data_IF_936870398160
#
_entry.id   IF_936870398160
#
_cell.length_a   1.000
_cell.length_b   1.000
_cell.length_c   1.000
_cell.angle_alpha   90.00
_cell.angle_beta   90.00
_cell.angle_gamma   90.00
#
_symmetry.space_group_name_H-M   'P 1'
#
loop_
_entity.id
_entity.type
_entity.pdbx_description
1 polymer ?
#
# COMPACT_ATOMS: atom_id res chain seq x y z
N UNK A 1 -14.46 10.81 12.50
CA UNK A 1 -15.00 10.77 10.84
C UNK A 1 -14.22 12.00 10.83
N UNK A 2 -14.05 12.24 9.27
CA UNK A 2 -13.70 13.67 8.71
C UNK A 2 -14.57 14.31 8.51
N UNK A 3 -14.69 15.85 8.68
CA UNK A 3 -15.30 16.97 8.24
C UNK A 3 -15.44 16.78 6.93
N UNK A 4 -16.77 17.34 5.91
CA UNK A 4 -16.65 17.66 4.48
C UNK A 4 -15.36 18.79 4.47
N UNK A 5 -14.30 18.23 3.49
CA UNK A 5 -13.48 19.13 2.83
C UNK A 5 -11.50 18.74 3.93
N UNK A 6 -12.19 18.44 4.84
CA UNK A 6 -10.93 17.92 5.82
C UNK A 6 -10.46 16.31 4.99
N UNK A 7 -8.74 16.56 5.68
CA UNK A 7 -7.93 15.49 5.16
C UNK A 7 -7.42 14.83 6.41
N UNK A 8 -7.33 13.38 6.54
CA UNK A 8 -6.13 12.47 6.78
C UNK A 8 -5.26 11.85 6.32
N UNK A 9 -4.00 11.30 7.21
CA UNK A 9 -2.83 10.67 6.50
C UNK A 9 -2.61 9.58 7.01
N UNK A 10 -1.95 8.79 6.78
CA UNK A 10 -1.68 7.18 7.76
C UNK A 10 0.10 7.35 6.88
N UNK A 11 0.80 6.52 8.21
CA UNK A 11 2.33 6.24 7.56
C UNK A 11 2.28 4.76 6.81
N UNK A 12 2.69 4.75 5.65
CA UNK A 12 2.91 3.61 5.27
C UNK A 12 4.11 3.10 5.12
N UNK A 13 4.51 1.85 5.96
CA UNK A 13 5.62 1.43 5.76
C UNK A 13 5.68 -0.07 5.07
N UNK A 14 6.76 -0.22 4.15
CA UNK A 14 6.70 -1.17 3.32
C UNK A 14 8.36 -1.82 3.73
N UNK A 15 8.34 -3.14 3.68
CA UNK A 15 9.60 -3.40 3.76
C UNK A 15 9.46 -4.44 2.62
N UNK A 16 11.49 -3.57 2.26
CA UNK A 16 12.36 -4.47 0.83
C UNK A 16 11.88 -5.83 0.77
N UNK A 17 11.26 -6.40 -0.95
CA UNK A 17 11.22 -7.87 -1.21
C UNK A 17 12.31 -8.68 -0.96
N UNK A 18 13.12 -8.11 -0.92
CA UNK A 18 14.78 -8.95 -1.07
C UNK A 18 15.16 -9.86 0.19
N UNK A 19 14.21 -9.37 1.23
CA UNK A 19 14.80 -9.83 2.78
C UNK A 19 13.89 -11.02 2.54
N UNK A 20 12.92 -11.77 1.40
CA UNK A 20 12.65 -12.84 1.83
C UNK A 20 13.21 -13.80 0.91
N UNK A 21 13.83 -13.79 0.23
CA UNK A 21 14.63 -14.33 -1.15
C UNK A 21 13.53 -15.49 -1.99
N UNK A 22 14.31 -16.58 -2.08
CA UNK A 22 13.07 -17.29 -2.91
C UNK A 22 11.67 -17.08 -2.83
N UNK A 23 11.17 -16.94 -1.37
CA UNK A 23 9.88 -17.14 -1.08
C UNK A 23 8.69 -16.09 -1.99
N UNK A 24 9.98 -15.10 -2.00
CA UNK A 24 8.82 -13.48 -2.54
C UNK A 24 8.45 -13.78 -3.95
N UNK A 25 9.03 -14.26 -4.64
CA UNK A 25 9.18 -14.48 -6.11
C UNK A 25 8.64 -12.85 -6.98
N UNK A 26 9.95 -12.38 -6.92
CA UNK A 26 9.70 -10.70 -6.66
C UNK A 26 9.34 -10.50 -7.76
N UNK A 27 8.63 -9.26 -8.09
CA UNK A 27 7.47 -8.89 -9.00
C UNK A 27 8.15 -7.39 -9.43
N UNK A 28 8.14 -6.67 -10.22
CA UNK A 28 8.04 -5.11 -10.86
C UNK A 28 6.51 -4.75 -10.09
N UNK A 29 6.06 -3.86 -9.24
CA UNK A 29 5.13 -3.42 -8.91
C UNK A 29 5.20 -1.17 -9.90
N UNK A 30 4.05 -0.68 -10.05
CA UNK A 30 4.17 0.10 -10.56
C UNK A 30 3.18 1.23 -9.72
N UNK A 31 2.73 1.04 -8.67
CA UNK A 31 1.77 1.91 -7.66
C UNK A 31 1.05 0.82 -6.60
N UNK A 32 0.64 2.06 -5.96
CA UNK A 32 -0.39 1.63 -4.80
C UNK A 32 -2.20 1.16 -5.29
N UNK A 33 -2.20 0.43 -5.25
CA UNK A 33 -3.79 0.36 -5.64
C UNK A 33 -4.55 0.67 -4.50
N UNK A 34 -5.39 1.53 -4.32
CA UNK A 34 -5.96 2.76 -3.40
C UNK A 34 -7.94 2.80 -3.44
N UNK A 35 -8.40 1.62 -2.81
CA UNK A 35 -9.79 1.83 -2.56
C UNK A 35 -10.44 2.98 -2.25
N UNK A 36 -11.15 4.20 -2.75
CA UNK A 36 -12.28 4.69 -1.83
C UNK A 36 -12.87 4.37 -1.14
N UNK A 37 -13.73 5.22 -0.58
CA UNK A 37 -14.52 5.07 0.73
C UNK A 37 -15.67 4.92 -0.13
N UNK A 38 -16.78 3.51 -0.20
CA UNK A 38 -17.60 2.90 -0.70
C UNK A 38 -17.64 2.95 -2.51
N UNK A 39 -16.70 2.86 -2.57
CA UNK A 39 -16.23 2.21 -3.68
C UNK A 39 -15.28 1.35 -4.18
N UNK A 40 -15.11 0.30 -5.13
CA UNK A 40 -15.07 -0.98 -5.09
C UNK A 40 -14.21 -0.77 -6.63
N UNK A 41 -14.11 0.60 -7.18
CA UNK A 41 -13.14 0.68 -8.23
C UNK A 41 -11.60 1.48 -7.68
N UNK A 42 -10.96 0.79 -7.95
CA UNK A 42 -9.65 1.39 -7.64
C UNK A 42 -8.89 2.77 -8.27
N UNK A 43 -8.15 3.43 -7.77
CA UNK A 43 -7.05 4.50 -7.88
C UNK A 43 -6.03 3.95 -7.98
N UNK A 44 -5.02 4.40 -8.99
CA UNK A 44 -3.59 3.71 -8.63
C UNK A 44 -2.75 5.35 -8.32
N UNK A 45 -1.66 5.03 -7.44
CA UNK A 45 -0.94 5.82 -6.82
C UNK A 45 0.52 5.81 -7.26
N UNK A 46 0.65 6.78 -8.32
CA UNK A 46 2.24 6.19 -8.67
C UNK A 46 3.20 5.74 -7.22
N UNK A 47 3.94 4.71 -7.72
CA UNK A 47 5.12 4.57 -7.15
C UNK A 47 5.89 3.01 -7.95
N UNK A 48 7.18 3.43 -7.60
CA UNK A 48 7.78 2.19 -8.71
C UNK A 48 8.51 1.89 -7.33
N UNK A 49 8.14 0.39 -7.22
CA UNK A 49 8.51 -0.52 -6.04
C UNK A 49 8.86 -2.10 -6.73
N UNK A 50 9.27 -3.03 -5.85
CA UNK A 50 9.45 -4.08 -5.98
C UNK A 50 8.78 -4.83 -5.08
N UNK A 51 8.08 -5.68 -5.41
CA UNK A 51 6.91 -6.51 -5.00
C UNK A 51 7.34 -8.03 -4.48
N UNK A 52 6.34 -8.75 -3.74
CA UNK A 52 6.25 -10.16 -4.05
C UNK A 52 4.84 -10.97 -4.40
N UNK A 53 5.09 -11.62 -5.43
CA UNK A 53 4.32 -12.58 -5.92
C UNK A 53 3.97 -14.32 -5.01
N UNK A 54 3.65 -13.66 -3.97
CA UNK A 54 3.27 -14.20 -2.71
C UNK A 54 2.06 -13.48 -1.76
N UNK A 55 1.26 -14.55 -1.80
CA UNK A 55 0.06 -13.47 -0.63
C UNK A 55 0.17 -14.12 0.63
N UNK A 56 0.96 -15.33 1.24
CA UNK A 56 1.39 -15.12 2.61
C UNK A 56 2.22 -14.29 3.24
N UNK A 57 2.88 -13.74 2.31
CA UNK A 57 4.01 -12.18 2.28
C UNK A 57 3.67 -10.99 2.47
N UNK A 58 3.48 -10.31 3.53
CA UNK A 58 2.81 -9.18 3.88
C UNK A 58 4.07 -8.02 3.55
N UNK A 59 4.31 -7.64 2.59
CA UNK A 59 5.13 -6.11 2.44
C UNK A 59 4.93 -5.07 3.18
N UNK A 60 3.50 -4.97 3.23
CA UNK A 60 3.18 -3.16 3.43
C UNK A 60 1.92 -3.54 4.65
N UNK A 61 2.64 -2.65 5.80
CA UNK A 61 1.31 -2.03 6.78
C UNK A 61 1.36 -0.62 6.63
N UNK A 62 -0.25 -0.32 7.33
CA UNK A 62 -0.29 0.64 7.20
C UNK A 62 -0.79 1.47 8.65
N UNK A 63 -0.08 2.28 9.12
CA UNK A 63 -0.44 2.98 10.63
C UNK A 63 -2.01 3.20 10.52
N UNK A 64 -1.96 4.17 11.76
CA UNK A 64 -3.13 4.77 12.35
C UNK A 64 -3.27 5.92 11.87
N UNK A 65 -4.60 6.41 10.97
CA UNK A 65 -4.85 7.99 10.63
C UNK A 65 -4.72 8.62 11.14
N UNK A 66 -4.01 9.63 10.90
CA UNK A 66 -4.10 11.15 12.28
C UNK A 66 -4.98 12.05 11.40
N UNK A 67 -5.54 13.49 11.47
CA UNK A 67 -5.49 14.37 10.97
C UNK A 67 -4.31 14.98 10.26
N UNK A 68 -4.42 15.72 9.08
CA UNK A 68 -3.59 16.13 8.28
C UNK A 68 -3.33 17.56 8.53
#
# INVERSE_FOLDING_TARGET
>A
TLAPGASAAAQLQQTNAGNYGPECDQTEAVGLRVYPPNDTAWLTAPQDAIGCANDEIVLMTVGAFQPA
#
